data_IF_956473772485
#
_entry.id   IF_956473772485
#
_cell.length_a   1.000
_cell.length_b   1.000
_cell.length_c   1.000
_cell.angle_alpha   90.00
_cell.angle_beta   90.00
_cell.angle_gamma   90.00
#
_symmetry.space_group_name_H-M   'P 1'
#
loop_
_entity.id
_entity.type
_entity.pdbx_description
1 polymer ?
#
# COMPACT_ATOMS: atom_id res chain seq x y z
N UNK A 1 6.62 -2.85 -19.00
CA UNK A 1 6.77 -3.52 -17.49
C UNK A 1 8.02 -4.22 -17.92
N UNK A 2 9.22 -4.12 -17.06
CA UNK A 2 9.94 -5.17 -16.96
C UNK A 2 10.00 -6.07 -15.64
N UNK A 3 10.45 -7.33 -15.86
CA UNK A 3 10.36 -9.12 -14.86
C UNK A 3 10.55 -7.79 -12.98
N UNK A 4 11.60 -7.15 -13.20
CA UNK A 4 12.16 -6.35 -11.73
C UNK A 4 11.48 -5.68 -11.52
N UNK A 5 10.34 -4.88 -12.65
CA UNK A 5 9.73 -3.92 -12.02
C UNK A 5 8.60 -4.67 -10.98
N UNK A 6 8.10 -5.32 -12.26
CA UNK A 6 6.56 -6.16 -12.20
C UNK A 6 6.42 -6.96 -10.43
N UNK A 7 7.97 -7.32 -10.38
CA UNK A 7 8.24 -8.47 -9.26
C UNK A 7 8.38 -7.17 -8.16
N UNK A 8 8.67 -6.25 -8.46
CA UNK A 8 8.64 -4.80 -7.15
C UNK A 8 7.64 -4.49 -7.29
N UNK A 9 6.63 -3.97 -8.20
CA UNK A 9 5.48 -3.49 -7.75
C UNK A 9 4.59 -4.47 -7.18
N UNK A 10 4.39 -5.64 -7.03
CA UNK A 10 3.75 -6.70 -6.77
C UNK A 10 4.48 -6.74 -4.83
N UNK A 11 5.59 -6.97 -4.90
CA UNK A 11 6.11 -6.81 -3.50
C UNK A 11 5.35 -5.81 -2.33
N UNK A 12 5.73 -4.77 -3.44
CA UNK A 12 5.06 -3.14 -2.66
C UNK A 12 4.15 -3.12 -1.96
N UNK A 13 2.87 -3.68 -3.10
CA UNK A 13 1.86 -3.97 -2.42
C UNK A 13 1.05 -4.80 -1.89
N UNK A 14 1.81 -5.89 -1.89
CA UNK A 14 1.35 -6.95 -0.72
C UNK A 14 1.94 -6.50 0.52
N UNK A 15 3.18 -5.85 0.88
CA UNK A 15 2.98 -5.44 1.93
C UNK A 15 2.69 -4.67 2.67
N UNK A 16 1.71 -3.96 1.57
CA UNK A 16 1.09 -2.29 2.16
C UNK A 16 -0.29 -2.78 2.73
N UNK A 17 -0.82 -4.09 1.89
CA UNK A 17 -2.49 -5.19 2.53
C UNK A 17 -1.98 -5.70 3.86
N UNK A 18 -0.46 -6.38 3.89
CA UNK A 18 -0.56 -7.12 5.06
C UNK A 18 -0.18 -5.99 5.71
N UNK A 19 0.34 -4.88 5.84
CA UNK A 19 0.55 -3.62 7.01
C UNK A 19 -0.86 -3.46 7.32
N UNK A 20 -1.89 -2.82 6.24
CA UNK A 20 -3.24 -3.12 6.59
C UNK A 20 -3.88 -3.58 7.15
N UNK A 21 -3.78 -5.18 7.18
CA UNK A 21 -4.44 -6.07 7.51
C UNK A 21 -4.21 -6.43 9.09
N UNK A 22 -2.79 -5.85 9.61
CA UNK A 22 -2.53 -5.50 10.65
C UNK A 22 -2.92 -4.19 11.78
N UNK A 23 -2.99 -3.88 11.00
CA UNK A 23 -3.89 -2.01 11.39
C UNK A 23 -5.36 -2.56 11.58
N UNK A 24 -5.80 -3.20 10.98
CA UNK A 24 -7.38 -3.20 11.19
C UNK A 24 -7.50 -4.19 12.25
N UNK A 25 -6.59 -5.46 12.91
CA UNK A 25 -6.66 -6.66 13.97
C UNK A 25 -6.01 -5.42 14.74
N UNK A 26 -5.40 -4.78 14.94
CA UNK A 26 -4.92 -3.69 16.10
C UNK A 26 -6.47 -2.55 16.49
N UNK A 27 -6.67 -2.42 15.35
CA UNK A 27 -8.04 -1.32 15.54
C UNK A 27 -9.10 -1.60 16.17
N UNK A 28 -9.45 -3.36 15.28
CA UNK A 28 -10.37 -4.36 15.86
C UNK A 28 -10.38 -4.20 17.52
N UNK A 29 -9.37 -4.53 18.17
CA UNK A 29 -8.77 -4.84 19.50
C UNK A 29 -8.84 -3.82 20.29
N UNK A 30 -8.32 -2.48 19.92
CA UNK A 30 -9.30 -1.18 20.79
C UNK A 30 -10.03 -0.86 20.94
N UNK A 31 -11.17 -1.58 20.13
CA UNK A 31 -12.53 -1.90 19.95
C UNK A 31 -13.05 -2.30 21.69
N UNK A 32 -12.29 -3.48 22.54
CA UNK A 32 -12.50 -4.14 22.94
C UNK A 32 -13.11 -3.43 24.62
N UNK A 33 -13.60 -3.35 25.50
CA UNK A 33 -14.03 -2.60 26.45
C UNK A 33 -13.19 -2.69 27.43
N UNK A 34 -12.20 -3.56 27.40
CA UNK A 34 -11.66 -4.80 28.28
C UNK A 34 -9.50 -4.17 28.34
N UNK A 35 -9.58 -3.29 27.66
CA UNK A 35 -8.26 -2.58 27.34
C UNK A 35 -7.97 -1.54 28.73
N UNK A 36 -6.87 -1.57 29.64
CA UNK A 36 -6.21 -0.71 30.35
C UNK A 36 -5.80 0.43 29.27
N UNK A 37 -5.51 1.78 29.95
CA UNK A 37 -5.35 2.77 29.51
C UNK A 37 -3.32 2.76 28.71
N UNK A 38 -2.68 1.53 29.73
CA UNK A 38 -1.11 1.59 28.91
C UNK A 38 -1.33 0.34 28.03
N UNK A 39 -1.99 -0.48 27.59
CA UNK A 39 -2.31 -1.18 26.21
C UNK A 39 -2.62 -0.51 25.28
N UNK A 40 -3.58 0.55 25.51
CA UNK A 40 -3.99 1.23 24.15
C UNK A 40 -3.25 1.91 24.08
N UNK A 41 -2.15 2.34 24.77
CA UNK A 41 -1.42 3.29 24.31
C UNK A 41 -0.30 2.66 23.38
N UNK A 42 0.18 1.67 23.99
CA UNK A 42 0.64 0.71 23.24
C UNK A 42 0.53 0.19 21.77
N UNK A 43 -0.65 -0.43 21.77
CA UNK A 43 -1.45 -0.57 20.37
C UNK A 43 -1.63 0.93 19.88
N UNK A 44 -2.05 2.36 19.67
CA UNK A 44 -2.03 2.77 19.56
C UNK A 44 -0.22 3.17 18.72
N UNK A 45 0.69 3.48 19.40
CA UNK A 45 1.77 3.48 19.22
C UNK A 45 2.54 2.37 17.92
N UNK A 46 2.01 1.28 18.02
CA UNK A 46 2.05 0.24 17.04
C UNK A 46 1.17 1.00 15.89
N UNK A 47 -0.09 0.95 16.04
CA UNK A 47 -0.40 1.21 14.50
C UNK A 47 0.44 2.56 13.69
N UNK A 48 0.54 3.74 14.34
CA UNK A 48 1.21 4.47 13.97
C UNK A 48 2.58 4.11 13.57
N UNK A 49 3.24 3.17 13.85
CA UNK A 49 4.60 2.61 13.04
C UNK A 49 4.27 1.58 11.92
N UNK A 50 3.32 1.58 12.19
CA UNK A 50 2.97 0.54 10.48
C UNK A 50 2.47 1.52 9.40
N UNK A 51 1.50 2.86 9.90
CA UNK A 51 0.51 3.85 9.09
C UNK A 51 1.94 4.65 8.26
N UNK A 52 3.22 4.67 9.84
CA UNK A 52 4.16 4.95 8.88
C UNK A 52 5.08 4.75 7.90
N UNK A 53 5.11 2.75 8.00
CA UNK A 53 5.69 2.40 7.25
C UNK A 53 4.57 1.64 5.30
N UNK A 54 3.62 2.37 6.25
CA UNK A 54 2.70 2.50 4.73
C UNK A 54 2.82 3.77 3.81
N UNK A 55 3.07 4.82 4.04
CA UNK A 55 3.58 5.61 3.84
C UNK A 55 5.03 5.72 2.99
N UNK A 56 5.91 5.43 3.43
CA UNK A 56 7.39 4.63 2.96
C UNK A 56 7.17 3.90 2.12
N UNK A 57 6.09 3.01 1.23
CA UNK A 57 5.69 2.08 0.50
C UNK A 57 5.09 3.10 -0.36
N UNK A 58 4.15 4.25 -0.08
CA UNK A 58 3.67 4.52 -1.10
C UNK A 58 3.93 5.81 -1.68
N UNK A 59 5.24 6.41 -0.97
CA UNK A 59 6.76 7.29 -1.56
C UNK A 59 7.24 6.46 -2.41
N UNK A 60 7.53 4.80 -2.09
CA UNK A 60 8.15 4.28 -3.12
C UNK A 60 7.54 3.96 -4.53
N UNK A 61 6.41 3.70 -4.34
CA UNK A 61 5.36 3.63 -5.65
C UNK A 61 5.28 5.23 -6.12
N UNK A 62 5.11 5.94 -5.67
CA UNK A 62 5.04 7.55 -6.63
C UNK A 62 6.32 7.55 -6.95
N UNK A 63 7.42 7.22 -6.57
CA UNK A 63 8.71 7.80 -7.22
C UNK A 63 8.75 6.47 -8.34
N UNK A 64 8.44 5.54 -8.19
CA UNK A 64 8.14 4.57 -9.67
C UNK A 64 7.24 5.12 -10.80
N UNK A 65 6.16 5.68 -10.13
CA UNK A 65 5.48 6.29 -11.33
C UNK A 65 6.10 7.52 -11.87
N UNK A 66 6.60 8.52 -11.12
CA UNK A 66 7.34 9.71 -11.61
C UNK A 66 8.38 9.07 -12.77
N UNK A 67 9.34 8.38 -12.42
CA UNK A 67 10.46 7.59 -12.93
C UNK A 67 9.91 6.94 -14.13
N UNK A 68 8.66 6.48 -14.68
CA UNK A 68 7.76 5.34 -15.50
C UNK A 68 8.05 4.32 -15.51
N UNK A 69 8.66 4.00 -14.20
CA UNK A 69 8.95 2.63 -14.44
C UNK A 69 7.45 1.59 -14.04
N UNK A 70 6.79 2.29 -13.27
CA UNK A 70 5.13 1.89 -13.35
C UNK A 70 4.63 2.52 -14.04
N UNK A 71 4.03 1.96 -15.22
CA UNK A 71 2.90 2.39 -16.27
C UNK A 71 1.57 2.20 -15.84
N UNK A 72 0.99 3.21 -16.56
CA UNK A 72 -1.03 3.24 -16.31
C UNK A 72 -1.46 1.96 -15.89
N UNK A 73 -1.12 1.12 -16.89
CA UNK A 73 -1.81 -0.52 -16.88
C UNK A 73 -0.65 -1.13 -16.17
N UNK A 74 -0.22 -0.64 -14.96
CA UNK A 74 0.87 -1.53 -14.27
C UNK A 74 0.09 -2.57 -13.36
N UNK A 75 -1.01 -2.52 -12.85
CA UNK A 75 -2.32 -3.45 -12.16
C UNK A 75 -2.87 -4.26 -13.14
N UNK A 76 -3.09 -4.49 -13.97
CA UNK A 76 -3.72 -5.17 -15.62
C UNK A 76 -1.77 -6.07 -15.38
N UNK A 77 -1.06 -5.89 -15.57
CA UNK A 77 0.35 -6.57 -16.09
C UNK A 77 0.36 -7.49 -14.68
N UNK A 78 0.51 -6.90 -13.37
CA UNK A 78 0.18 -7.92 -13.06
C UNK A 78 -0.97 -8.75 -11.80
N UNK A 79 -2.07 -8.63 -12.53
CA UNK A 79 -3.01 -8.88 -12.53
C UNK A 79 -3.10 -10.63 -11.47
N UNK A 80 -2.54 -11.37 -12.57
CA UNK A 80 -1.99 -13.04 -11.94
C UNK A 80 -0.94 -13.03 -10.48
N UNK A 81 -0.52 -12.21 -10.50
CA UNK A 81 0.40 -12.40 -9.66
C UNK A 81 -0.15 -11.52 -8.38
N UNK A 82 -0.92 -10.88 -8.20
CA UNK A 82 -2.04 -9.59 -7.11
C UNK A 82 -3.16 -10.94 -7.10
N UNK A 83 -3.71 -11.35 -7.63
CA UNK A 83 -4.81 -12.05 -7.47
C UNK A 83 -5.61 -11.78 -6.85
N UNK A 84 -6.56 -12.28 -5.72
CA UNK A 84 -7.73 -11.66 -4.98
C UNK A 84 -7.22 -10.32 -4.50
N UNK A 85 -6.36 -9.47 -4.55
CA UNK A 85 -6.24 -8.08 -4.37
C UNK A 85 -5.89 -7.14 -4.61
N UNK A 86 -5.88 -7.79 -6.72
CA UNK A 86 -5.67 -7.09 -7.76
C UNK A 86 -6.98 -5.83 -7.99
N UNK A 87 -8.42 -6.24 -7.19
CA UNK A 87 -9.45 -4.87 -7.68
C UNK A 87 -8.98 -4.10 -6.35
N UNK A 88 -8.64 -4.21 -4.90
CA UNK A 88 -7.81 -3.26 -4.00
C UNK A 88 -6.87 -2.40 -4.87
N UNK A 89 -5.90 -2.91 -5.50
CA UNK A 89 -4.82 -2.61 -5.80
C UNK A 89 -5.19 -1.49 -6.47
N UNK A 90 -6.04 -2.01 -7.86
CA UNK A 90 -6.42 -1.18 -9.28
C UNK A 90 -7.18 0.13 -8.67
N UNK A 91 -7.86 0.12 -7.68
CA UNK A 91 -8.90 1.42 -6.94
C UNK A 91 -7.43 2.38 -6.08
N UNK A 92 -6.95 1.82 -5.32
CA UNK A 92 -5.71 2.93 -4.64
C UNK A 92 -4.71 3.20 -5.70
N UNK A 93 -4.18 2.36 -6.41
CA UNK A 93 -2.82 2.84 -7.96
C UNK A 93 -3.63 4.17 -8.56
N UNK A 94 -4.84 3.83 -9.05
CA UNK A 94 -5.53 4.33 -9.50
C UNK A 94 -5.45 6.01 -9.39
N UNK A 95 -5.85 6.24 -8.01
CA UNK A 95 -5.69 7.43 -7.44
C UNK A 95 -4.21 7.99 -7.33
N UNK A 96 -3.40 7.22 -7.10
CA UNK A 96 -1.94 7.91 -6.88
C UNK A 96 -1.22 7.96 -8.43
N UNK A 97 -1.59 7.01 -9.31
CA UNK A 97 -1.30 7.65 -10.55
C UNK A 97 -1.60 8.70 -10.93
N UNK A 98 -2.83 8.84 -11.41
CA UNK A 98 -3.71 10.31 -11.20
C UNK A 98 -3.40 11.36 -11.02
N UNK A 99 -2.46 11.70 -9.72
CA UNK A 99 -1.72 12.40 -8.38
C UNK A 99 -0.58 12.86 -9.04
N UNK A 100 0.38 11.81 -9.56
CA UNK A 100 1.72 11.83 -9.35
C UNK A 100 2.05 11.26 -10.79
N UNK A 101 1.22 10.73 -11.80
CA UNK A 101 2.08 10.39 -13.31
C UNK A 101 2.57 11.64 -13.62
N UNK A 102 3.48 11.37 -14.64
CA UNK A 102 4.57 12.91 -15.17
C UNK A 102 3.65 13.62 -15.68
N UNK A 103 3.76 15.14 -15.59
CA UNK A 103 2.69 15.98 -16.52
C UNK A 103 3.22 15.66 -17.36
N UNK A 104 2.72 15.21 -18.74
CA UNK A 104 2.90 15.26 -19.96
C UNK A 104 3.38 14.11 -20.84
N UNK A 105 2.59 13.73 -21.52
CA UNK A 105 2.87 13.03 -22.60
C UNK A 105 1.32 12.77 -23.22
N UNK A 106 0.77 14.14 -24.40
CA UNK A 106 0.56 14.65 -25.17
C UNK A 106 1.54 14.82 -26.26
#
# INVERSE_FOLDING_TARGET
MNTKSKSLFVRLWLKEISLNNQIQLLDTSLNVPRFHTGDRAEIETQIATFRQRIKSIDDKIIFHIQNGNFPENAVDICKDELGATAGYVADCYSSLYSDYAPSGNP
#
